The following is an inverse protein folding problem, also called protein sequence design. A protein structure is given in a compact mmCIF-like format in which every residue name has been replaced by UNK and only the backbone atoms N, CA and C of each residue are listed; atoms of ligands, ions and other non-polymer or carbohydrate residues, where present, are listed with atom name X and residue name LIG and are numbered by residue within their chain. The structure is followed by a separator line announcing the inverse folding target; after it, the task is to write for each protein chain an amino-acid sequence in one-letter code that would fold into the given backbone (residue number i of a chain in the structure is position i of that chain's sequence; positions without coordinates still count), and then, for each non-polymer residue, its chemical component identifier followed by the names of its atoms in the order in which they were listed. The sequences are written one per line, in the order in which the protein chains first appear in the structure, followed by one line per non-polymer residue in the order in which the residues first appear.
data_IF_435698581428
#
_entry.id   IF_435698581428
#
_cell.length_a   1.000
_cell.length_b   1.000
_cell.length_c   1.000
_cell.angle_alpha   90.00
_cell.angle_beta   90.00
_cell.angle_gamma   90.00
#
_symmetry.space_group_name_H-M   'P 1'
#
loop_
_entity.id
_entity.type
_entity.pdbx_description
1 polymer ?
#
# COMPACT_ATOMS: atom_id res chain seq x y z
N UNK A 1 8.25 -1.49 2.90
CA UNK A 1 8.12 -0.93 1.70
C UNK A 1 9.02 -0.01 1.36
N UNK A 2 9.48 0.84 1.58
CA UNK A 2 10.58 1.82 1.03
C UNK A 2 11.80 1.45 1.29
N UNK A 3 12.38 0.74 2.26
CA UNK A 3 13.74 -0.01 2.37
C UNK A 3 13.83 -1.09 1.89
N UNK A 4 13.69 -1.86 1.23
CA UNK A 4 13.71 -2.85 0.68
C UNK A 4 13.88 -2.59 -0.79
N UNK A 5 13.12 -1.21 -1.37
CA UNK A 5 12.40 -1.04 -2.58
C UNK A 5 13.92 -0.46 -3.06
N UNK A 6 14.32 0.53 -2.35
CA UNK A 6 15.93 1.51 -2.57
C UNK A 6 16.92 -0.11 -2.56
N UNK A 7 16.78 -0.91 -1.78
CA UNK A 7 17.95 -1.57 -2.21
C UNK A 7 18.10 -3.02 -3.56
N UNK A 8 16.38 -2.95 -3.62
CA UNK A 8 16.23 -3.55 -5.01
C UNK A 8 16.14 -3.12 -6.21
N UNK A 9 16.10 -1.72 -6.10
CA UNK A 9 16.69 -0.86 -7.39
C UNK A 9 14.90 -0.75 -7.95
N UNK A 10 13.90 -0.56 -7.12
CA UNK A 10 12.46 -0.64 -7.47
C UNK A 10 11.57 0.47 -6.97
N UNK A 11 10.27 0.98 -7.30
CA UNK A 11 9.43 1.46 -7.13
C UNK A 11 8.82 0.84 -5.38
N UNK A 12 8.74 1.28 -4.18
CA UNK A 12 8.50 1.39 -3.05
C UNK A 12 7.34 2.14 -2.59
N UNK A 13 6.02 2.43 -2.75
CA UNK A 13 5.19 3.42 -2.23
C UNK A 13 4.36 2.97 -1.34
N UNK A 14 4.54 3.94 -0.30
CA UNK A 14 3.89 3.50 1.25
C UNK A 14 2.29 4.64 0.75
N UNK A 15 1.89 4.34 0.77
CA UNK A 15 0.55 5.39 0.89
C UNK A 15 0.28 6.07 2.49
N UNK A 16 -0.73 7.06 2.39
CA UNK A 16 -1.52 7.66 3.34
C UNK A 16 -2.19 6.31 3.68
N UNK A 17 -2.30 6.49 5.50
CA UNK A 17 -2.91 5.99 6.25
C UNK A 17 -4.03 5.78 6.02
N UNK A 18 -5.17 4.51 5.64
CA UNK A 18 -6.25 3.93 5.50
C UNK A 18 -6.84 4.56 3.92
N UNK A 19 -6.25 4.87 2.74
CA UNK A 19 -6.20 4.96 1.72
C UNK A 19 -6.10 3.32 0.76
N UNK A 20 -5.44 2.44 1.35
CA UNK A 20 -5.84 1.32 1.05
C UNK A 20 -6.29 0.22 2.60
N UNK A 21 -7.46 -0.34 1.91
CA UNK A 21 -7.99 -1.23 2.70
C UNK A 21 -6.97 -2.51 3.46
N UNK A 22 -6.79 -2.64 4.99
CA UNK A 22 -6.47 -3.68 5.34
C UNK A 22 -6.69 -5.08 5.53
N UNK A 23 -8.16 -4.99 5.35
CA UNK A 23 -9.20 -6.06 5.56
C UNK A 23 -8.25 -7.49 4.44
N UNK A 24 -8.15 -8.37 5.88
CA UNK A 24 -7.84 -9.64 5.48
C UNK A 24 -5.68 -9.85 5.53
N UNK A 25 -5.12 -8.69 6.05
CA UNK A 25 -3.95 -8.40 6.41
C UNK A 25 -3.71 -8.95 7.92
N UNK A 26 -2.67 -9.87 8.23
CA UNK A 26 -1.93 -9.79 9.35
C UNK A 26 -1.72 -8.38 10.34
N UNK A 27 -2.20 -8.05 11.02
CA UNK A 27 -1.78 -6.60 11.82
C UNK A 27 -0.29 -7.10 12.24
N UNK A 28 0.60 -6.49 12.69
CA UNK A 28 1.98 -5.86 13.20
C UNK A 28 1.50 -4.54 13.98
N UNK A 29 1.64 -3.77 13.41
CA UNK A 29 0.86 -2.62 14.34
C UNK A 29 -0.43 -2.14 13.60
N UNK A 30 -1.51 -2.58 14.12
CA UNK A 30 -2.80 -1.63 13.19
C UNK A 30 -2.71 -0.64 13.15
N UNK A 31 -2.44 0.49 13.93
CA UNK A 31 -2.10 2.10 13.80
C UNK A 31 -1.38 2.58 12.82
N UNK A 32 0.07 1.58 12.27
CA UNK A 32 0.75 1.96 11.67
C UNK A 32 1.21 1.29 10.06
N UNK A 33 0.23 0.16 10.34
CA UNK A 33 -0.22 -1.01 8.79
C UNK A 33 -0.18 0.18 7.79
N UNK A 34 0.07 -0.21 6.94
CA UNK A 34 -0.13 0.07 5.47
C UNK A 34 -0.25 -0.50 4.29
N UNK A 35 -1.12 -1.03 3.55
CA UNK A 35 -0.43 -2.14 2.44
C UNK A 35 0.48 -1.27 1.57
N UNK A 36 1.20 -1.72 1.27
CA UNK A 36 2.61 -0.91 0.28
C UNK A 36 2.69 -1.59 -1.30
N UNK A 37 3.11 -0.88 -2.04
CA UNK A 37 3.08 -1.16 -3.94
C UNK A 37 4.60 -0.98 -3.82
N UNK A 38 4.85 -2.60 -4.70
CA UNK A 38 6.31 -2.72 -5.13
C UNK A 38 6.07 -2.76 -6.54
N UNK A 39 6.86 -1.91 -7.80
CA UNK A 39 6.47 -1.85 -9.01
C UNK A 39 8.07 -1.71 -9.55
N UNK A 40 8.31 -1.80 -10.78
CA UNK A 40 9.71 -1.70 -11.76
C UNK A 40 9.13 -0.11 -12.90
N UNK A 41 8.01 0.27 -12.53
CA UNK A 41 7.78 1.77 -13.57
C UNK A 41 6.71 1.87 -12.80
N UNK A 42 6.90 3.55 -12.89
CA UNK A 42 6.16 4.52 -12.37
C UNK A 42 4.37 4.45 -12.99
N UNK A 43 4.11 3.89 -14.81
CA UNK A 43 2.51 3.71 -14.62
C UNK A 43 1.83 2.47 -14.46
N UNK A 44 3.08 1.69 -13.64
CA UNK A 44 2.49 0.09 -13.16
C UNK A 44 2.02 0.83 -11.70
N UNK A 45 2.73 1.66 -10.96
CA UNK A 45 2.00 2.24 -9.25
C UNK A 45 0.98 2.78 -9.89
N UNK A 46 0.72 4.04 -10.93
CA UNK A 46 -0.27 5.32 -10.93
C UNK A 46 -1.61 3.98 -10.88
N UNK A 47 -1.27 2.96 -12.26
CA UNK A 47 -2.56 2.08 -12.70
C UNK A 47 -3.02 1.25 -11.01
N UNK A 48 -2.17 0.14 -10.85
CA UNK A 48 -2.35 -0.27 -9.36
C UNK A 48 -3.49 0.40 -8.16
N UNK A 49 -2.82 1.82 -8.23
CA UNK A 49 -3.43 2.71 -6.67
C UNK A 49 -4.63 3.12 -7.33
N UNK A 50 -4.65 3.49 -8.68
CA UNK A 50 -5.98 4.02 -9.11
C UNK A 50 -7.19 2.73 -9.33
N UNK A 51 -6.87 1.07 -8.89
CA UNK A 51 -7.72 0.03 -9.42
C UNK A 51 -7.96 -0.43 -7.60
N UNK A 52 -7.24 -0.06 -6.84
CA UNK A 52 -7.31 -0.57 -5.12
C UNK A 52 -7.65 0.48 -4.41
N UNK A 53 -7.19 1.87 -4.51
CA UNK A 53 -7.62 2.75 -3.63
C UNK A 53 -9.04 3.21 -3.40
N UNK A 54 -9.64 3.18 -1.79
CA UNK A 54 -11.28 3.39 -1.55
C UNK A 54 -11.18 3.38 -0.39
N UNK A 55 -12.36 3.41 0.18
CA UNK A 55 -13.50 3.23 1.32
C UNK A 55 -13.56 1.41 1.17
N UNK A 56 -13.08 0.62 2.24
CA UNK A 56 -13.13 -0.55 2.39
C UNK A 56 -14.05 -0.76 3.29
N UNK A 57 -15.93 -1.20 3.86
CA UNK A 57 -16.74 -1.34 4.88
C UNK A 57 -15.93 -2.26 5.60
N UNK A 58 -15.18 -3.29 5.35
CA UNK A 58 -14.81 -4.12 6.52
C UNK A 58 -13.38 -3.91 7.03
N UNK A 59 -12.79 -2.63 6.16
CA UNK A 59 -11.62 -2.14 7.18
C UNK A 59 -12.11 -0.95 7.99
N UNK A 60 -11.85 -0.58 9.53
CA UNK A 60 -12.22 0.35 9.93
C UNK A 60 -11.53 1.51 10.12
N UNK A 61 -10.46 1.60 9.20
CA UNK A 61 -9.86 2.90 8.70
C UNK A 61 -10.39 3.18 7.19
N UNK A 62 -11.20 4.28 7.91
CA UNK A 62 -11.61 5.39 7.11
C UNK A 62 -12.70 4.51 6.06
#
# INVERSE_FOLDING_TARGET
VRNPAARCGCYGFKPSYGLLSRYGMIALVNSFDSPGIFTRNIDDLILTINAIAGPDGEDATL
#
